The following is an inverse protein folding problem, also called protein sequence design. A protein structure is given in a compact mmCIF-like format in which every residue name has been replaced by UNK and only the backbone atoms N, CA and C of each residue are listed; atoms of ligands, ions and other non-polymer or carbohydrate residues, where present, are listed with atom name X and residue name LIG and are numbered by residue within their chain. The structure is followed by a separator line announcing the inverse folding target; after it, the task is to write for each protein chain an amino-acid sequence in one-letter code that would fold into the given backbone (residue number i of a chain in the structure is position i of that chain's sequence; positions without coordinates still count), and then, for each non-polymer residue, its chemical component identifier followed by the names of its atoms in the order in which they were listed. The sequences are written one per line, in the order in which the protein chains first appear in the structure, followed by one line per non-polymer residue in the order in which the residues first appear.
data_IF_540923714726
#
_entry.id   IF_540923714726
#
_cell.length_a   1.000
_cell.length_b   1.000
_cell.length_c   1.000
_cell.angle_alpha   90.00
_cell.angle_beta   90.00
_cell.angle_gamma   90.00
#
_symmetry.space_group_name_H-M   'P 1'
#
loop_
_entity.id
_entity.type
_entity.pdbx_description
1 polymer ?
#
# COMPACT_ATOMS: atom_id res chain seq x y z
N UNK A 1 18.69 -7.92 5.23
CA UNK A 1 19.04 -6.41 6.58
C UNK A 1 17.52 -6.56 7.33
N UNK A 2 17.79 -5.89 8.52
CA UNK A 2 16.35 -5.63 8.80
C UNK A 2 16.30 -4.44 8.90
N UNK A 3 14.94 -3.91 8.34
CA UNK A 3 14.55 -2.49 8.57
C UNK A 3 13.68 -2.28 9.78
N UNK A 4 14.29 -1.27 10.27
CA UNK A 4 13.84 -0.91 11.71
C UNK A 4 12.18 -0.08 11.25
N UNK A 5 11.13 -0.31 12.52
CA UNK A 5 9.80 0.30 11.87
C UNK A 5 9.76 1.56 11.63
N UNK A 6 10.60 2.04 12.33
CA UNK A 6 10.22 3.42 12.51
C UNK A 6 11.03 4.39 10.95
N UNK A 7 11.68 3.55 10.26
CA UNK A 7 12.48 3.86 9.02
C UNK A 7 11.02 3.87 7.95
N UNK A 8 10.53 2.84 7.80
CA UNK A 8 9.41 1.99 6.74
C UNK A 8 8.34 3.09 7.02
N UNK A 9 7.87 3.82 8.51
CA UNK A 9 6.67 4.28 8.76
C UNK A 9 7.62 5.68 8.00
N UNK A 10 8.65 6.17 8.11
CA UNK A 10 9.24 7.86 7.65
C UNK A 10 9.68 7.49 5.96
N UNK A 11 9.34 6.63 5.56
CA UNK A 11 9.77 6.23 3.75
C UNK A 11 7.94 6.80 3.50
N UNK A 12 7.21 5.62 4.09
CA UNK A 12 5.32 6.16 3.76
C UNK A 12 5.34 7.50 3.69
N UNK A 13 6.14 8.32 4.83
CA UNK A 13 5.26 9.54 4.91
C UNK A 13 6.10 10.58 3.74
N UNK A 14 7.49 10.20 3.20
CA UNK A 14 8.24 10.62 2.49
C UNK A 14 7.21 10.43 1.00
N UNK A 15 6.73 9.86 0.78
CA UNK A 15 5.71 9.62 -0.52
C UNK A 15 4.31 10.30 -0.47
N UNK A 16 3.88 10.42 1.27
CA UNK A 16 2.50 10.41 1.08
C UNK A 16 2.44 12.10 1.23
N UNK A 17 3.37 12.75 1.37
CA UNK A 17 3.56 14.11 1.74
C UNK A 17 3.04 15.06 0.89
N UNK A 18 2.98 15.08 -0.17
CA UNK A 18 2.33 15.76 -1.42
C UNK A 18 1.07 15.57 -1.85
N UNK A 19 0.19 16.25 -2.98
CA UNK A 19 -0.93 15.68 -3.51
C UNK A 19 -0.44 14.81 -4.83
N UNK A 20 -0.81 13.33 -4.85
CA UNK A 20 -0.52 12.14 -5.66
C UNK A 20 -1.48 11.73 -5.57
N UNK A 21 -1.93 10.03 -6.59
CA UNK A 21 -2.58 9.75 -6.53
C UNK A 21 -1.73 8.51 -5.90
N UNK A 22 -3.14 7.03 -5.51
CA UNK A 22 -2.80 6.36 -4.28
C UNK A 22 -1.79 5.22 -5.35
N UNK A 23 -2.03 5.38 -6.34
CA UNK A 23 -1.73 4.31 -7.29
C UNK A 23 0.22 4.62 -7.49
N UNK A 24 0.43 5.77 -7.56
CA UNK A 24 2.08 6.29 -7.77
C UNK A 24 2.26 5.83 -6.25
N UNK A 25 1.70 6.72 -5.14
CA UNK A 25 2.28 6.20 -3.91
C UNK A 25 2.96 4.60 -4.01
N UNK A 26 1.90 3.95 -4.21
CA UNK A 26 2.25 2.85 -3.65
C UNK A 26 3.00 2.00 -4.65
N UNK A 27 3.54 2.39 -6.22
CA UNK A 27 4.61 1.97 -6.58
C UNK A 27 5.96 2.35 -5.78
N UNK A 28 5.96 3.77 -5.96
CA UNK A 28 7.31 4.27 -5.41
C UNK A 28 7.47 3.40 -3.97
N UNK A 29 6.51 3.04 -3.23
CA UNK A 29 6.86 2.44 -1.92
C UNK A 29 7.40 1.39 -2.17
N UNK A 30 7.20 0.27 -3.08
CA UNK A 30 7.35 -1.14 -3.10
C UNK A 30 8.43 -1.07 -3.88
N UNK A 31 8.98 -0.04 -4.89
CA UNK A 31 9.92 -0.06 -5.66
C UNK A 31 11.64 0.41 -4.68
N UNK A 32 10.82 1.40 -4.13
CA UNK A 32 12.32 1.65 -2.50
C UNK A 32 12.38 0.67 -1.70
N UNK A 33 11.44 0.16 -1.09
CA UNK A 33 11.45 -1.32 -0.80
C UNK A 33 12.12 -2.12 -1.36
N UNK A 34 11.97 -2.75 -2.66
CA UNK A 34 13.14 -3.48 -3.21
C UNK A 34 14.67 -2.94 -3.50
N UNK A 35 14.61 -1.38 -3.48
CA UNK A 35 16.04 -0.65 -4.19
C UNK A 35 16.83 -1.13 -2.17
N UNK A 36 16.34 -0.34 -1.19
CA UNK A 36 16.99 -0.40 -0.29
C UNK A 36 17.17 -1.91 0.56
N UNK A 37 16.09 -2.98 0.66
CA UNK A 37 16.38 -4.00 0.99
C UNK A 37 16.76 -5.09 0.71
N UNK A 38 16.47 -5.26 -1.16
CA UNK A 38 16.47 -6.36 -1.90
C UNK A 38 16.16 -7.83 -1.84
N UNK A 39 14.85 -7.51 -1.13
CA UNK A 39 13.64 -8.73 -0.46
C UNK A 39 13.92 -9.51 -1.48
N UNK A 40 13.24 -11.17 -1.42
CA UNK A 40 13.12 -12.12 -2.47
C UNK A 40 11.74 -12.00 -2.73
N UNK A 41 11.01 -10.92 -2.15
CA UNK A 41 9.71 -10.06 -2.65
C UNK A 41 9.17 -9.26 -1.23
N UNK A 42 8.15 -7.83 -1.90
CA UNK A 42 7.56 -7.12 -1.06
C UNK A 42 6.18 -7.21 -1.71
N UNK A 43 5.22 -6.93 -1.10
CA UNK A 43 3.28 -6.94 -0.94
C UNK A 43 3.59 -5.36 0.31
N UNK A 44 2.64 -4.30 -0.71
CA UNK A 44 2.32 -3.05 -0.44
C UNK A 44 0.55 -3.22 -0.68
N UNK A 45 -0.13 -3.25 0.76
CA UNK A 45 -1.70 -2.82 0.66
C UNK A 45 -1.78 -1.78 1.41
N UNK A 46 -2.64 -0.15 0.55
CA UNK A 46 -2.76 0.42 0.41
C UNK A 46 -4.21 0.64 0.90
N UNK A 47 -4.84 1.15 2.11
CA UNK A 47 -6.36 1.45 1.90
C UNK A 47 -6.45 3.25 2.43
N UNK A 48 -7.73 4.14 1.53
CA UNK A 48 -7.46 5.47 1.80
C UNK A 48 -8.59 5.78 1.16
N UNK A 49 -9.68 6.85 2.07
CA UNK A 49 -10.42 7.30 1.77
C UNK A 49 -10.02 8.84 1.12
N UNK A 50 -11.22 9.19 0.16
CA UNK A 50 -10.75 10.06 -0.87
C UNK A 50 -11.59 11.57 -0.25
N UNK A 51 -11.21 12.36 0.19
CA UNK A 51 -12.23 13.13 0.47
C UNK A 51 -12.77 14.37 -0.56
N UNK A 52 -12.16 14.28 -1.81
CA UNK A 52 -12.59 14.96 -2.81
C UNK A 52 -14.21 13.66 -3.50
N UNK A 53 -14.02 12.85 -3.62
CA UNK A 53 -15.48 12.14 -3.63
C UNK A 53 -16.51 11.85 -3.00
N UNK A 54 -15.88 12.29 -1.07
CA UNK A 54 -16.94 12.15 -0.37
C UNK A 54 -17.39 13.41 -0.26
N UNK A 55 -16.58 14.87 -0.29
CA UNK A 55 -17.31 16.38 -0.45
C UNK A 55 -18.13 16.63 -1.60
N UNK A 56 -17.43 16.04 -2.71
CA UNK A 56 -17.82 16.82 -4.00
C UNK A 56 -17.99 15.73 -4.47
N UNK A 57 -19.43 15.94 -5.87
CA UNK A 57 -19.67 14.89 -6.70
C UNK A 57 -21.00 13.93 -6.10
N UNK A 58 -20.48 12.81 -6.29
CA UNK A 58 -21.64 11.58 -6.33
C UNK A 58 -21.72 11.49 -4.65
N UNK A 59 -20.95 12.39 -3.56
CA UNK A 59 -21.18 11.81 -2.05
C UNK A 59 -21.23 10.44 -1.31
N UNK A 60 -20.04 9.88 -2.47
CA UNK A 60 -20.30 8.13 -1.77
C UNK A 60 -19.51 8.71 0.37
N UNK A 61 -21.20 8.77 0.97
CA UNK A 61 -20.56 8.20 2.28
C UNK A 61 -20.24 7.00 2.32
N UNK A 62 -18.48 6.80 2.79
CA UNK A 62 -18.20 5.51 3.04
C UNK A 62 -16.81 5.19 1.73
N UNK A 63 -17.15 5.84 0.80
CA UNK A 63 -16.44 5.13 -0.10
C UNK A 63 -14.59 5.14 -0.14
N UNK A 64 -13.83 4.01 0.26
CA UNK A 64 -12.74 3.58 0.77
C UNK A 64 -11.92 3.07 -0.55
N UNK A 65 -10.66 3.21 -1.34
CA UNK A 65 -9.91 2.82 -2.61
C UNK A 65 -8.80 2.00 -1.43
N UNK A 66 -8.94 0.53 -2.32
CA UNK A 66 -7.36 -0.17 -2.03
C UNK A 66 -7.05 -0.77 -2.99
N UNK A 67 -5.21 -0.21 -2.96
CA UNK A 67 -4.61 -0.83 -3.78
C UNK A 67 -3.54 -1.38 -3.18
N UNK A 68 -2.85 -2.50 -3.83
CA UNK A 68 -2.18 -3.77 -3.93
C UNK A 68 -1.08 -3.41 -4.83
N UNK A 69 0.56 -3.65 -4.40
CA UNK A 69 1.66 -3.38 -5.27
C UNK A 69 2.38 -5.18 -4.74
N UNK A 70 2.93 -5.66 -6.13
CA UNK A 70 3.76 -7.19 -5.14
C UNK A 70 4.98 -6.92 -6.49
N UNK A 71 5.71 -7.52 -5.92
CA UNK A 71 7.50 -7.27 -6.47
C UNK A 71 7.67 -8.72 -5.75
N UNK A 72 8.82 -9.13 -6.66
CA UNK A 72 9.76 -10.72 -6.66
C UNK A 72 8.85 -11.83 -6.94
N UNK A 73 8.62 -12.85 -5.61
CA UNK A 73 7.83 -13.77 -5.18
C UNK A 73 6.26 -13.59 -4.90
N UNK A 74 5.90 -12.19 -4.68
CA UNK A 74 4.31 -12.14 -4.75
C UNK A 74 4.67 -11.78 -6.13
N UNK A 75 4.47 -11.60 -7.49
CA UNK A 75 4.22 -11.21 -8.52
C UNK A 75 4.16 -12.90 -9.31
N UNK A 76 4.54 -13.57 -8.81
CA UNK A 76 4.20 -15.16 -9.44
C UNK A 76 3.64 -16.18 -8.39
N UNK A 77 3.00 -15.40 -7.25
CA UNK A 77 3.10 -16.72 -6.38
C UNK A 77 1.26 -16.24 -6.22
N UNK A 78 0.41 -16.88 -6.21
CA UNK A 78 -0.69 -16.61 -6.26
C UNK A 78 -1.67 -16.64 -4.45
N UNK A 79 -0.38 -17.88 -4.07
CA UNK A 79 -0.76 -18.50 -2.46
C UNK A 79 -0.59 -17.30 -1.73
N UNK A 80 0.72 -16.80 -1.77
CA UNK A 80 1.56 -15.89 -0.99
C UNK A 80 0.56 -14.88 -1.01
N UNK A 81 -0.11 -14.24 -2.11
CA UNK A 81 -0.90 -13.08 -2.11
C UNK A 81 -2.08 -12.95 -1.18
N UNK A 82 -3.18 -14.35 -1.80
CA UNK A 82 -3.93 -14.42 -0.87
C UNK A 82 -3.81 -14.70 0.33
N UNK A 83 -2.48 -15.48 1.33
CA UNK A 83 -2.48 -14.92 2.28
C UNK A 83 -2.30 -13.95 2.67
N UNK A 84 -1.21 -13.37 2.34
CA UNK A 84 -0.89 -11.78 2.46
C UNK A 84 -2.38 -10.73 3.25
N UNK A 85 -3.42 -10.68 1.62
CA UNK A 85 -4.33 -9.96 2.15
C UNK A 85 -5.52 -10.94 2.78
N UNK A 86 -5.56 -11.95 2.93
CA UNK A 86 -6.14 -12.88 4.11
C UNK A 86 -5.62 -11.84 5.62
N UNK A 87 -4.95 -11.61 5.75
CA UNK A 87 -4.32 -11.03 7.18
C UNK A 87 -4.39 -9.37 7.14
N UNK A 88 -4.07 -8.69 5.84
CA UNK A 88 -4.39 -7.31 5.40
C UNK A 88 -5.62 -6.89 5.13
N UNK A 89 -6.54 -7.39 4.90
CA UNK A 89 -8.18 -7.52 4.65
C UNK A 89 -8.50 -7.43 5.96
N UNK A 90 -8.37 -8.09 6.63
CA UNK A 90 -8.96 -8.36 8.15
C UNK A 90 -8.90 -6.99 8.65
N UNK A 91 -8.20 -6.06 8.94
CA UNK A 91 -8.23 -4.85 9.47
C UNK A 91 -9.40 -3.69 9.08
N UNK A 92 -10.27 -4.65 8.18
CA UNK A 92 -10.76 -3.25 7.71
C UNK A 92 -12.52 -3.38 8.37
N UNK A 93 -13.25 -4.07 9.12
CA UNK A 93 -13.67 -4.05 9.56
C UNK A 93 -14.47 -3.49 10.80
N UNK A 94 -13.76 -2.78 11.43
CA UNK A 94 -13.88 -1.53 12.55
C UNK A 94 -14.13 0.11 11.88
#
# INVERSE_FOLDING_TARGET
EIIGISKLTRLVRVFARRFTVQERVGVEIADELVRVLKPHGVAVHLSAMHLCTQMRGVRESHSRTWTSFWRGNYENDTQLRTEFLSIAGQQSNH
#
